data_IF_623243778344
#
_entry.id   IF_623243778344
#
_cell.length_a   1.000
_cell.length_b   1.000
_cell.length_c   1.000
_cell.angle_alpha   90.00
_cell.angle_beta   90.00
_cell.angle_gamma   90.00
#
_symmetry.space_group_name_H-M   'P 1'
#
loop_
_entity.id
_entity.type
_entity.pdbx_description
1 polymer ?
#
# COMPACT_ATOMS: atom_id res chain seq x y z
N UNK A 1 -9.58 -14.48 -12.11
CA UNK A 1 -8.75 -14.46 -11.00
C UNK A 1 -9.30 -13.37 -9.81
N UNK A 2 -10.03 -13.25 -8.82
CA UNK A 2 -10.40 -11.78 -7.87
C UNK A 2 -9.51 -11.15 -6.93
N UNK A 3 -8.79 -10.61 -7.68
CA UNK A 3 -7.70 -9.67 -6.80
C UNK A 3 -7.96 -9.32 -5.23
N UNK A 4 -7.05 -9.96 -4.39
CA UNK A 4 -7.17 -9.82 -3.29
C UNK A 4 -6.16 -9.04 -2.67
N UNK A 5 -6.23 -8.00 -1.39
CA UNK A 5 -4.83 -8.07 -0.42
C UNK A 5 -4.81 -8.39 0.64
N UNK A 6 -3.16 -8.35 0.66
CA UNK A 6 -2.84 -9.22 2.20
C UNK A 6 -2.06 -8.75 3.13
N UNK A 7 -1.79 -8.83 4.21
CA UNK A 7 -0.60 -8.17 4.87
C UNK A 7 -1.02 -6.58 5.57
N UNK A 8 -2.63 -6.40 5.26
CA UNK A 8 -3.03 -5.02 5.95
C UNK A 8 -2.50 -4.31 6.92
N UNK A 9 -2.66 -5.36 7.98
CA UNK A 9 -1.85 -4.81 9.59
C UNK A 9 -0.54 -4.99 9.37
N UNK A 10 0.01 -5.45 8.75
CA UNK A 10 2.05 -4.76 9.17
C UNK A 10 2.38 -3.48 8.12
N UNK A 11 1.48 -3.40 7.10
CA UNK A 11 1.42 -2.38 5.93
C UNK A 11 0.58 -0.76 6.69
N UNK A 12 -0.32 -1.08 7.89
CA UNK A 12 -0.54 0.21 8.93
C UNK A 12 0.11 0.23 9.98
N UNK A 13 1.22 -0.96 10.32
CA UNK A 13 1.48 -0.96 11.87
C UNK A 13 2.33 0.60 12.38
N UNK A 14 2.48 1.26 11.30
CA UNK A 14 3.38 2.49 11.67
C UNK A 14 2.31 3.71 11.36
N UNK A 15 2.21 4.66 12.91
CA UNK A 15 1.67 5.58 13.08
C UNK A 15 1.47 6.74 11.54
N UNK A 16 -0.02 7.36 11.53
CA UNK A 16 -0.11 8.24 10.28
C UNK A 16 0.16 7.57 9.21
N UNK A 17 -0.11 6.32 8.70
CA UNK A 17 0.03 5.83 7.63
C UNK A 17 -1.42 5.17 7.05
N UNK A 18 -1.68 5.35 5.90
CA UNK A 18 -3.00 4.96 4.95
C UNK A 18 -2.72 4.39 4.04
N UNK A 19 -4.01 3.38 3.54
CA UNK A 19 -3.94 2.26 2.34
C UNK A 19 -4.72 3.07 1.64
N UNK A 20 -5.50 3.18 0.56
CA UNK A 20 -6.49 2.90 -0.31
C UNK A 20 -5.93 2.21 -1.61
N UNK A 21 -6.97 1.36 -1.58
CA UNK A 21 -6.55 0.14 -2.17
C UNK A 21 -7.97 0.25 -3.49
N UNK A 22 -7.75 -0.05 -4.72
CA UNK A 22 -8.65 0.35 -6.28
C UNK A 22 -9.02 -1.02 -6.17
N UNK A 23 -10.47 -1.23 -5.92
CA UNK A 23 -10.94 -2.78 -6.15
C UNK A 23 -11.37 -3.30 -7.20
N UNK A 24 -9.96 -3.33 -8.29
CA UNK A 24 -10.17 -2.96 -9.80
C UNK A 24 -10.27 -5.14 -9.90
N UNK A 25 -11.19 -5.25 -10.94
CA UNK A 25 -11.28 -6.66 -11.15
C UNK A 25 -10.35 -7.78 -11.16
N UNK A 26 -9.28 -7.38 -12.14
CA UNK A 26 -8.01 -8.03 -12.90
C UNK A 26 -6.93 -7.11 -13.15
N UNK A 27 -5.94 -7.57 -12.92
CA UNK A 27 -5.02 -7.06 -13.54
C UNK A 27 -4.08 -7.83 -14.91
N UNK A 28 -4.13 -7.01 -15.81
CA UNK A 28 -3.46 -7.48 -16.79
C UNK A 28 -1.98 -7.04 -16.99
N UNK A 29 -1.01 -7.67 -16.72
CA UNK A 29 0.56 -6.93 -16.85
C UNK A 29 0.84 -6.56 -15.59
N UNK A 30 1.05 -5.01 -16.04
CA UNK A 30 1.38 -4.23 -14.32
C UNK A 30 0.18 -3.27 -14.38
N UNK A 31 -0.42 -3.06 -13.43
CA UNK A 31 -1.48 -2.00 -12.93
C UNK A 31 -1.52 -1.85 -11.60
N UNK A 32 -1.84 0.12 -11.31
CA UNK A 32 -1.53 0.29 -10.41
C UNK A 32 -2.81 0.13 -9.73
N UNK A 33 -2.61 -0.62 -8.40
CA UNK A 33 -4.35 -1.13 -7.56
C UNK A 33 -4.22 -0.55 -5.97
N UNK A 34 -3.35 0.43 -5.76
CA UNK A 34 -3.61 1.36 -5.15
C UNK A 34 -2.10 2.42 -4.81
N UNK A 35 -2.33 3.13 -3.61
CA UNK A 35 -1.54 4.10 -3.13
C UNK A 35 -1.59 4.37 -1.34
N UNK A 36 -0.37 4.17 -1.37
CA UNK A 36 0.30 4.62 0.76
C UNK A 36 0.52 5.57 0.56
N UNK A 37 -0.16 6.27 1.74
CA UNK A 37 0.11 7.64 2.49
C UNK A 37 1.04 7.49 3.82
N UNK A 38 1.82 8.54 3.85
CA UNK A 38 2.43 8.99 4.92
C UNK A 38 2.38 10.07 5.71
N UNK A 39 2.39 10.53 6.89
CA UNK A 39 3.01 11.70 7.15
C UNK A 39 3.89 11.17 8.13
N UNK A 40 4.59 12.53 8.48
CA UNK A 40 5.80 12.53 9.20
C UNK A 40 6.38 14.09 9.56
N UNK A 41 7.50 14.26 10.31
CA UNK A 41 8.14 15.52 10.49
C UNK A 41 8.32 16.00 9.45
N UNK A 42 9.06 15.27 8.41
CA UNK A 42 9.88 15.55 7.29
C UNK A 42 9.44 14.88 5.77
N UNK A 43 9.49 15.22 4.15
CA UNK A 43 9.18 15.06 3.29
C UNK A 43 9.88 13.80 3.39
N UNK A 44 11.03 13.60 3.60
CA UNK A 44 12.22 12.27 3.55
C UNK A 44 11.51 11.55 4.09
N UNK A 45 11.24 11.49 5.65
CA UNK A 45 10.73 10.41 6.61
C UNK A 45 9.53 9.76 5.97
N UNK A 46 8.69 11.12 5.67
CA UNK A 46 7.59 10.35 5.00
C UNK A 46 7.07 9.58 3.85
N UNK A 47 8.29 10.23 2.82
CA UNK A 47 8.05 9.26 1.76
C UNK A 47 8.74 8.08 2.20
N UNK A 48 9.72 7.61 2.93
CA UNK A 48 10.22 6.36 3.17
C UNK A 48 9.49 5.37 4.38
N UNK A 49 8.67 5.85 4.62
CA UNK A 49 7.19 5.65 5.86
C UNK A 49 6.24 5.34 4.83
N UNK A 50 6.12 5.55 3.81
CA UNK A 50 5.00 5.15 2.76
C UNK A 50 5.31 4.35 2.11
N UNK A 51 6.84 3.95 1.35
CA UNK A 51 7.42 3.29 0.91
C UNK A 51 7.30 1.67 1.41
N UNK A 52 8.00 1.79 2.95
CA UNK A 52 7.61 0.52 3.76
C UNK A 52 6.36 -0.24 3.70
N UNK A 53 5.35 1.17 3.71
CA UNK A 53 3.65 0.46 3.80
C UNK A 53 3.58 0.06 2.64
N UNK A 54 3.46 0.66 1.59
CA UNK A 54 3.76 -0.01 0.11
C UNK A 54 4.11 -1.39 -0.03
N UNK A 55 5.20 -1.54 -0.06
CA UNK A 55 6.23 -2.88 0.21
C UNK A 55 5.80 -3.97 1.17
N UNK A 56 5.12 -3.18 2.31
CA UNK A 56 4.29 -4.55 3.18
C UNK A 56 3.02 -5.38 3.04
N UNK A 57 2.31 -4.41 1.62
CA UNK A 57 1.33 -4.94 1.01
C UNK A 57 1.84 -5.84 0.26
N UNK A 58 1.26 -7.13 0.45
CA UNK A 58 1.08 -8.29 -0.74
C UNK A 58 -0.78 -8.38 -1.52
N UNK A 59 -0.24 -8.68 -2.90
CA UNK A 59 -1.22 -8.52 -4.08
C UNK A 59 -1.38 -10.28 -4.25
N UNK A 60 -2.78 -10.87 -4.29
CA UNK A 60 -3.05 -12.32 -4.51
C UNK A 60 -3.93 -12.39 -5.57
N UNK A 61 -3.64 -13.12 -6.64
CA UNK A 61 -4.22 -12.83 -7.78
C UNK A 61 -5.08 -14.03 -8.26
#
# INVERSE_FOLDING_TARGET
TQTAFANLGAALAEPDTALRLFGKPEVNGQRRMGVALARDESIEAARAKATRAAQAVKVEL
#
